data_IF_745668704299
#
_entry.id   IF_745668704299
#
_cell.length_a   1.000
_cell.length_b   1.000
_cell.length_c   1.000
_cell.angle_alpha   90.00
_cell.angle_beta   90.00
_cell.angle_gamma   90.00
#
_symmetry.space_group_name_H-M   'P 1'
#
loop_
_entity.id
_entity.type
_entity.pdbx_description
1 polymer ?
#
# COMPACT_ATOMS: atom_id res chain seq x y z
N UNK A 1 70.95 19.10 6.43
CA UNK A 1 70.53 17.71 7.80
C UNK A 1 70.15 18.83 8.58
N UNK A 2 69.03 18.92 9.01
CA UNK A 2 68.66 19.47 10.11
C UNK A 2 67.26 18.78 10.68
N UNK A 3 67.45 18.64 11.56
CA UNK A 3 66.20 17.47 12.68
C UNK A 3 65.17 18.41 13.42
N UNK A 4 63.62 17.67 12.77
CA UNK A 4 62.36 18.60 12.95
C UNK A 4 61.68 17.81 13.91
N UNK A 5 62.32 17.77 15.24
CA UNK A 5 61.42 17.13 16.18
C UNK A 5 60.38 17.99 16.96
N UNK A 6 59.05 17.97 16.74
CA UNK A 6 58.63 18.24 17.92
C UNK A 6 57.21 17.97 17.79
N UNK A 7 56.98 17.40 18.96
CA UNK A 7 55.12 17.11 19.07
C UNK A 7 54.35 18.27 19.11
N UNK A 8 53.12 18.42 18.55
CA UNK A 8 52.28 19.18 19.26
C UNK A 8 50.51 18.66 18.96
N UNK A 9 50.13 17.51 19.55
CA UNK A 9 48.85 17.35 19.97
C UNK A 9 48.03 18.37 20.45
N UNK A 10 47.45 19.33 19.59
CA UNK A 10 45.84 19.93 20.26
C UNK A 10 45.32 21.14 19.09
N UNK A 11 43.83 21.69 18.56
CA UNK A 11 43.22 21.47 19.20
C UNK A 11 41.79 20.87 18.50
N UNK A 12 40.93 21.20 19.53
CA UNK A 12 39.28 20.29 19.44
C UNK A 12 38.88 21.63 18.13
N UNK A 13 38.48 21.18 17.20
CA UNK A 13 37.22 21.82 16.44
C UNK A 13 35.79 20.96 16.28
N UNK A 14 35.09 22.39 16.73
CA UNK A 14 33.65 21.08 16.98
C UNK A 14 32.88 21.23 15.83
N UNK A 15 32.55 19.64 15.80
CA UNK A 15 31.69 19.72 14.75
C UNK A 15 30.53 18.71 15.52
N UNK A 16 30.13 18.64 17.07
CA UNK A 16 28.60 18.59 17.47
C UNK A 16 27.61 18.66 16.79
N UNK A 17 27.19 17.98 15.36
CA UNK A 17 26.36 17.76 14.73
C UNK A 17 24.83 17.56 15.75
N UNK A 18 23.90 18.54 14.64
CA UNK A 18 22.55 18.17 15.35
C UNK A 18 21.79 18.54 16.44
N UNK A 19 21.38 19.48 16.38
CA UNK A 19 20.08 20.13 17.51
C UNK A 19 18.61 19.51 16.68
N UNK A 20 18.20 18.25 17.36
CA UNK A 20 16.77 17.96 16.99
C UNK A 20 16.70 16.89 18.58
N UNK A 21 16.15 17.82 19.21
CA UNK A 21 15.12 17.29 20.38
C UNK A 21 13.67 17.68 19.90
N UNK A 22 12.81 16.92 19.61
CA UNK A 22 11.29 16.54 19.99
C UNK A 22 10.79 15.25 19.80
N UNK A 23 10.67 14.62 20.68
CA UNK A 23 9.68 13.56 21.24
C UNK A 23 8.75 14.50 21.27
N UNK A 24 7.58 14.20 21.07
CA UNK A 24 5.99 13.89 21.87
C UNK A 24 4.97 14.32 20.53
N UNK A 25 4.30 13.18 20.66
CA UNK A 25 3.40 12.71 19.77
C UNK A 25 2.72 11.12 19.19
N UNK A 26 2.78 10.71 20.30
CA UNK A 26 1.79 9.48 20.12
C UNK A 26 0.57 10.10 19.59
N UNK A 27 -0.06 10.26 18.34
CA UNK A 27 -1.49 9.90 17.84
C UNK A 27 -1.04 8.62 16.90
N UNK A 28 -1.30 7.67 17.57
CA UNK A 28 -1.56 6.41 17.42
C UNK A 28 -3.00 6.41 16.60
N UNK A 29 -3.27 6.98 15.29
CA UNK A 29 -4.73 7.51 14.78
C UNK A 29 -4.21 6.49 13.90
N UNK A 30 -5.89 5.71 14.10
CA UNK A 30 -4.95 3.87 13.00
C UNK A 30 -5.04 4.49 12.05
N UNK A 31 -3.48 3.79 11.73
CA UNK A 31 -3.57 3.46 10.31
C UNK A 31 -4.15 2.43 9.72
N UNK A 32 -5.28 2.29 10.08
CA UNK A 32 -6.27 1.36 9.31
C UNK A 32 -6.25 1.19 7.64
N UNK A 33 -5.00 0.55 7.47
CA UNK A 33 -4.84 -0.24 6.14
C UNK A 33 -5.92 -0.81 6.27
N UNK A 34 -7.18 -0.10 4.94
CA UNK A 34 -8.15 -1.63 5.05
C UNK A 34 -7.62 -2.75 3.84
N UNK A 35 -8.73 -3.39 4.01
CA UNK A 35 -7.92 -4.59 2.71
C UNK A 35 -9.63 -4.53 1.88
N UNK A 36 -9.51 -5.24 0.75
CA UNK A 36 -10.81 -5.58 -0.05
C UNK A 36 -10.44 -6.39 -0.34
N UNK A 37 -11.40 -7.20 -0.24
CA UNK A 37 -11.12 -8.75 -1.16
C UNK A 37 -12.11 -9.41 -1.47
N UNK A 38 -12.59 -9.49 -2.88
CA UNK A 38 -13.30 -9.97 -3.60
C UNK A 38 -13.55 -11.05 -4.41
N UNK A 39 -14.14 -11.78 -4.15
CA UNK A 39 -13.96 -13.70 -5.09
C UNK A 39 -15.29 -13.42 -6.14
N UNK A 40 -14.71 -13.53 -6.95
CA UNK A 40 -15.73 -14.33 -8.49
C UNK A 40 -16.41 -15.38 -8.63
N UNK A 41 -17.23 -15.61 -8.26
CA UNK A 41 -17.79 -17.01 -8.52
C UNK A 41 -18.74 -17.06 -9.23
N UNK A 42 -18.60 -18.00 -10.14
CA UNK A 42 -19.34 -18.19 -11.43
C UNK A 42 -21.09 -18.33 -11.33
N UNK A 43 -21.69 -18.90 -11.89
CA UNK A 43 -23.28 -19.87 -12.35
C UNK A 43 -23.20 -21.07 -11.74
N UNK A 44 -21.55 -21.66 -11.74
CA UNK A 44 -21.74 -23.25 -11.15
C UNK A 44 -21.18 -23.02 -9.84
N UNK A 45 -20.97 -21.87 -9.55
CA UNK A 45 -20.36 -22.00 -7.90
C UNK A 45 -18.83 -21.82 -7.88
N UNK A 46 -18.29 -21.63 -9.13
CA UNK A 46 -16.84 -22.13 -8.62
C UNK A 46 -16.29 -20.60 -8.96
N UNK A 47 -15.44 -20.21 -8.80
CA UNK A 47 -14.18 -19.16 -8.81
C UNK A 47 -13.59 -19.22 -9.99
N UNK A 48 -14.11 -18.01 -10.91
CA UNK A 48 -13.88 -17.72 -12.32
C UNK A 48 -12.10 -16.95 -11.76
N UNK A 49 -11.56 -17.38 -12.85
CA UNK A 49 -9.85 -16.95 -13.11
C UNK A 49 -9.92 -16.31 -13.98
N UNK A 50 -8.71 -15.91 -14.37
CA UNK A 50 -8.18 -14.90 -15.47
C UNK A 50 -9.57 -13.92 -15.81
N UNK A 51 -10.64 -12.97 -15.28
CA UNK A 51 -11.31 -12.16 -15.62
C UNK A 51 -10.64 -11.11 -15.10
N UNK A 52 -10.37 -9.88 -16.47
CA UNK A 52 -10.44 -8.59 -16.33
C UNK A 52 -10.91 -7.85 -15.34
N UNK A 53 -10.38 -7.26 -14.23
CA UNK A 53 -10.85 -6.08 -13.24
C UNK A 53 -10.17 -4.79 -13.14
N UNK A 54 -10.86 -3.79 -12.98
CA UNK A 54 -10.59 -2.43 -12.67
C UNK A 54 -11.19 -1.71 -12.02
N UNK A 55 -10.12 -2.07 -10.49
CA UNK A 55 -10.54 -1.21 -8.96
C UNK A 55 -10.35 0.32 -9.01
N UNK A 56 -10.79 1.08 -9.32
CA UNK A 56 -11.01 2.38 -8.44
C UNK A 56 -10.88 2.69 -7.14
N UNK A 57 -9.92 3.20 -6.20
CA UNK A 57 -9.78 3.65 -4.88
C UNK A 57 -10.32 4.09 -4.20
N UNK A 58 -10.56 4.90 -3.05
CA UNK A 58 -10.86 6.19 -3.30
C UNK A 58 -10.61 7.66 -2.98
N UNK A 59 -9.05 7.16 -2.92
CA UNK A 59 -7.62 7.74 -3.28
C UNK A 59 -7.80 8.51 -4.56
N UNK A 60 -8.61 7.85 -5.74
CA UNK A 60 -8.38 7.98 -7.01
C UNK A 60 -7.31 7.07 -8.16
N UNK A 61 -6.35 6.14 -7.05
CA UNK A 61 -5.74 5.15 -8.03
C UNK A 61 -6.91 4.13 -8.80
N UNK A 62 -6.32 3.99 -9.50
CA UNK A 62 -6.68 3.05 -10.06
C UNK A 62 -6.07 1.70 -10.48
N UNK A 63 -6.44 0.71 -9.84
CA UNK A 63 -6.06 -1.24 -10.00
C UNK A 63 -6.83 -1.81 -10.97
N UNK A 64 -5.96 -2.15 -12.41
CA UNK A 64 -6.71 -3.07 -12.84
C UNK A 64 -5.24 -4.19 -12.64
N UNK A 65 -6.04 -5.40 -13.48
CA UNK A 65 -5.36 -6.69 -12.89
C UNK A 65 -6.15 -7.97 -13.85
N UNK A 66 -6.30 -9.25 -13.14
CA UNK A 66 -7.13 -10.33 -13.69
C UNK A 66 -7.16 -11.16 -12.27
N UNK A 67 -8.69 -11.86 -11.98
CA UNK A 67 -8.77 -12.91 -11.15
C UNK A 67 -7.46 -13.48 -10.83
N UNK A 68 -7.49 -14.30 -10.15
CA UNK A 68 -6.51 -15.51 -10.33
C UNK A 68 -6.80 -16.98 -10.34
N UNK A 69 -6.59 -17.95 -10.24
CA UNK A 69 -6.96 -19.47 -10.46
C UNK A 69 -8.08 -19.82 -9.15
N UNK A 70 -8.20 -18.55 -8.41
CA UNK A 70 -9.67 -19.14 -7.56
C UNK A 70 -10.48 -18.02 -7.76
N UNK A 71 -10.72 -17.16 -9.18
CA UNK A 71 -11.12 -16.13 -8.97
C UNK A 71 -11.53 -15.34 -8.02
N UNK A 72 -10.16 -15.18 -7.02
CA UNK A 72 -9.96 -14.05 -5.76
C UNK A 72 -9.48 -12.68 -6.58
N UNK A 73 -9.94 -11.84 -6.08
CA UNK A 73 -8.93 -10.63 -5.77
C UNK A 73 -8.73 -10.32 -4.40
N UNK A 74 -7.08 -9.64 -3.80
CA UNK A 74 -7.55 -9.25 -2.37
C UNK A 74 -6.33 -7.95 -2.81
N UNK A 75 -6.47 -6.86 -2.34
CA UNK A 75 -5.93 -5.44 -2.61
C UNK A 75 -5.71 -5.15 -0.91
N UNK A 76 -4.68 -4.59 -0.69
CA UNK A 76 -4.58 -4.13 1.05
C UNK A 76 -3.83 -3.27 0.32
N UNK A 77 -3.58 -2.36 1.62
CA UNK A 77 -3.41 -0.72 1.43
C UNK A 77 -3.85 0.00 1.48
N UNK A 78 -5.32 0.02 1.28
CA UNK A 78 -6.73 0.77 0.66
C UNK A 78 -7.17 1.72 1.87
N UNK A 79 -7.21 3.05 1.72
CA UNK A 79 -7.94 3.76 2.82
C UNK A 79 -9.22 3.80 3.15
N UNK A 80 -9.97 4.28 4.10
CA UNK A 80 -11.03 4.18 4.21
C UNK A 80 -12.18 5.04 3.59
N UNK A 81 -12.80 4.42 2.78
CA UNK A 81 -14.11 4.85 1.25
C UNK A 81 -14.44 3.74 0.74
N UNK A 82 -15.27 4.48 0.04
CA UNK A 82 -16.08 4.11 -1.27
C UNK A 82 -14.87 3.92 -2.16
N UNK A 83 -14.53 2.38 -2.69
CA UNK A 83 -13.59 1.10 -3.68
C UNK A 83 -15.46 0.71 -4.75
N UNK A 84 -14.46 1.13 -6.00
CA UNK A 84 -15.50 0.86 -7.16
C UNK A 84 -14.85 -0.18 -8.33
N UNK A 85 -15.56 -1.43 -7.93
CA UNK A 85 -14.93 -2.79 -9.08
C UNK A 85 -15.39 -2.21 -10.06
N UNK A 86 -14.91 -2.41 -11.36
CA UNK A 86 -15.67 -2.59 -12.77
C UNK A 86 -14.99 -4.10 -13.28
N UNK A 87 -15.65 -4.27 -14.19
CA UNK A 87 -15.37 -5.94 -14.76
C UNK A 87 -15.76 -5.89 -16.39
N UNK A 88 -15.10 -5.35 -17.17
CA UNK A 88 -15.43 -4.62 -18.53
C UNK A 88 -15.78 -5.69 -19.23
N UNK A 89 -15.04 -6.80 -19.01
CA UNK A 89 -15.21 -8.00 -19.88
C UNK A 89 -16.49 -8.89 -19.24
N UNK A 90 -17.26 -8.74 -17.99
CA UNK A 90 -18.20 -9.29 -17.86
C UNK A 90 -19.86 -8.72 -18.04
N UNK A 91 -20.60 -9.14 -18.49
CA UNK A 91 -21.78 -8.52 -18.88
C UNK A 91 -22.61 -8.04 -17.89
N UNK A 92 -23.09 -6.65 -17.61
CA UNK A 92 -23.80 -5.83 -16.52
C UNK A 92 -24.59 -6.72 -16.16
N UNK A 93 -25.07 -7.32 -16.68
CA UNK A 93 -26.83 -8.09 -16.69
C UNK A 93 -27.02 -9.38 -16.35
N UNK A 94 -25.27 -9.72 -16.63
CA UNK A 94 -25.24 -11.44 -15.76
C UNK A 94 -24.94 -11.13 -14.12
N UNK A 95 -24.71 -10.53 -13.63
CA UNK A 95 -24.61 -9.95 -12.30
C UNK A 95 -25.33 -10.20 -11.42
N UNK A 96 -26.15 -10.87 -10.29
CA UNK A 96 -27.43 -10.98 -8.90
C UNK A 96 -26.62 -9.88 -7.88
N UNK A 97 -26.65 -8.94 -8.07
CA UNK A 97 -26.62 -8.61 -6.02
C UNK A 97 -27.45 -9.25 -5.36
N UNK A 98 -26.78 -9.99 -4.52
CA UNK A 98 -26.63 -11.76 -3.86
C UNK A 98 -27.31 -10.15 -2.56
N UNK A 99 -29.03 -10.37 -2.35
CA UNK A 99 -29.41 -9.47 -1.46
C UNK A 99 -29.65 -10.19 -0.29
N UNK A 100 -28.81 -10.11 1.06
CA UNK A 100 -29.50 -10.64 2.12
C UNK A 100 -30.55 -10.14 2.76
#
# INVERSE_FOLDING_TARGET
MTANSDSSLQSSGDAANSNSPKTAGSAKQSCDFHFVEIELVGEDGKGVAGVEYLLELPDGTEISGSTNSLGLIRIDGIDSGNCQITLPKLDKEAWEVLKE
#
